data_IF_477915475321
#
_entry.id   IF_477915475321
#
_cell.length_a   1.000
_cell.length_b   1.000
_cell.length_c   1.000
_cell.angle_alpha   90.00
_cell.angle_beta   90.00
_cell.angle_gamma   90.00
#
_symmetry.space_group_name_H-M   'P 1'
#
loop_
_entity.id
_entity.type
_entity.pdbx_description
1 polymer ?
#
# COMPACT_ATOMS: atom_id res chain seq x y z
N UNK A 1 -13.87 1.82 -6.37
CA UNK A 1 -13.75 1.49 -4.81
C UNK A 1 -13.47 0.61 -4.14
N UNK A 2 -13.42 0.03 -2.46
CA UNK A 2 -13.04 -0.93 -1.98
C UNK A 2 -14.05 -0.56 -0.94
N UNK A 3 -14.71 -1.32 -0.84
CA UNK A 3 -15.30 -1.67 0.31
C UNK A 3 -15.12 -2.91 1.30
N UNK A 4 -14.47 -2.46 2.51
CA UNK A 4 -14.81 -3.59 3.54
C UNK A 4 -15.65 -3.34 4.78
N UNK A 5 -16.44 -4.44 4.86
CA UNK A 5 -17.75 -4.46 6.23
C UNK A 5 -17.67 -5.28 6.96
N UNK A 6 -17.49 -5.23 8.02
CA UNK A 6 -17.25 -6.16 9.59
C UNK A 6 -16.17 -7.16 9.45
N UNK A 7 -15.37 -6.83 8.88
CA UNK A 7 -14.52 -7.61 8.24
C UNK A 7 -13.59 -8.47 9.81
N UNK A 8 -13.61 -9.78 10.04
CA UNK A 8 -12.69 -10.21 10.94
C UNK A 8 -11.76 -11.42 10.83
N UNK A 9 -10.77 -11.27 10.75
CA UNK A 9 -9.72 -12.57 10.22
C UNK A 9 -9.00 -13.16 11.75
N UNK A 10 -9.02 -14.47 11.73
CA UNK A 10 -8.64 -15.23 12.72
C UNK A 10 -7.74 -16.61 11.98
N UNK A 11 -6.25 -16.74 12.57
CA UNK A 11 -5.66 -17.29 12.57
C UNK A 11 -5.99 -18.76 13.64
N UNK A 12 -5.58 -19.77 13.06
CA UNK A 12 -5.50 -20.91 14.00
C UNK A 12 -4.38 -21.86 13.88
N UNK A 13 -3.97 -22.07 15.18
CA UNK A 13 -2.67 -22.99 15.70
C UNK A 13 -3.50 -23.95 15.99
N UNK A 14 -2.30 -24.88 16.19
CA UNK A 14 -2.82 -26.33 17.05
C UNK A 14 -3.79 -26.26 18.71
N UNK A 15 -3.27 -25.01 19.01
CA UNK A 15 -4.01 -24.25 20.36
C UNK A 15 -4.45 -23.92 21.04
N UNK A 16 -4.48 -22.73 20.00
CA UNK A 16 -4.49 -21.05 20.27
C UNK A 16 -5.54 -20.86 18.55
N UNK A 17 -6.26 -19.56 18.72
CA UNK A 17 -7.23 -18.49 18.15
C UNK A 17 -6.40 -17.05 17.77
N UNK A 18 -6.14 -17.07 17.10
CA UNK A 18 -5.34 -15.72 17.27
C UNK A 18 -6.37 -14.82 15.65
N UNK A 19 -6.88 -13.74 16.56
CA UNK A 19 -7.53 -12.64 16.26
C UNK A 19 -6.63 -11.61 15.21
N UNK A 20 -6.39 -11.82 14.12
CA UNK A 20 -5.62 -10.48 13.74
C UNK A 20 -6.17 -9.34 13.34
N UNK A 21 -7.55 -9.35 12.74
CA UNK A 21 -8.95 -8.18 12.87
C UNK A 21 -9.93 -8.62 13.27
N UNK A 22 -10.16 -7.78 14.10
CA UNK A 22 -11.89 -7.94 14.44
C UNK A 22 -12.77 -6.98 14.03
N UNK A 23 -14.07 -6.82 13.34
CA UNK A 23 -15.10 -6.16 13.17
C UNK A 23 -14.78 -5.05 12.40
N UNK A 24 -13.56 -4.94 11.78
CA UNK A 24 -13.46 -4.04 10.65
C UNK A 24 -14.03 -2.98 9.58
N UNK A 25 -14.62 -2.06 9.36
CA UNK A 25 -14.91 -1.84 8.46
C UNK A 25 -14.43 -0.57 7.94
N UNK A 26 -14.51 -0.50 6.25
CA UNK A 26 -13.47 0.51 5.85
C UNK A 26 -14.55 0.88 4.48
N UNK A 27 -14.61 2.60 3.86
CA UNK A 27 -14.80 2.30 2.88
C UNK A 27 -13.88 3.03 2.24
N UNK A 28 -12.75 2.59 0.76
CA UNK A 28 -12.33 4.01 0.19
C UNK A 28 -12.74 4.44 -1.25
N UNK A 29 -13.27 5.45 -1.89
CA UNK A 29 -13.67 5.58 -2.99
C UNK A 29 -13.08 5.36 -4.08
N UNK A 30 -13.43 5.52 -5.26
CA UNK A 30 -12.20 4.66 -6.67
C UNK A 30 -11.74 6.00 -6.84
N UNK A 31 -10.47 5.78 -7.23
CA UNK A 31 -9.29 6.83 -6.97
C UNK A 31 -8.39 7.14 -5.87
N UNK A 32 -8.95 6.78 -4.53
CA UNK A 32 -8.70 7.07 -3.58
C UNK A 32 -7.95 6.63 -2.65
N UNK A 33 -7.04 6.95 -1.65
CA UNK A 33 -5.78 6.69 -0.66
C UNK A 33 -5.88 6.31 0.30
N UNK A 34 -5.91 5.51 1.33
CA UNK A 34 -5.66 5.27 2.39
C UNK A 34 -4.48 4.51 3.34
N UNK A 35 -4.24 5.64 4.10
CA UNK A 35 -2.75 5.26 4.32
C UNK A 35 -3.75 3.90 5.70
N UNK A 36 -2.54 3.09 5.85
CA UNK A 36 -2.60 2.06 7.72
C UNK A 36 -1.88 1.97 8.38
N UNK A 37 -1.64 2.83 9.53
CA UNK A 37 -0.69 2.78 10.03
C UNK A 37 -1.06 1.80 11.55
N UNK A 38 -0.15 1.57 12.70
CA UNK A 38 -0.47 0.73 13.67
C UNK A 38 0.68 -0.23 14.27
N UNK A 39 0.99 -0.62 15.25
CA UNK A 39 1.87 -1.62 15.53
C UNK A 39 2.80 -2.71 14.83
N UNK A 40 3.71 -3.02 15.11
CA UNK A 40 4.11 -4.79 14.37
C UNK A 40 2.90 -5.53 15.08
N UNK A 41 2.51 -6.31 14.12
CA UNK A 41 1.34 -7.61 15.07
C UNK A 41 0.28 -7.27 14.53
N UNK A 42 -0.35 -5.90 14.44
CA UNK A 42 -1.84 -5.40 14.69
C UNK A 42 -2.35 -5.96 13.25
N UNK A 43 -2.23 -6.31 12.55
CA UNK A 43 -2.84 -6.78 11.43
C UNK A 43 -3.02 -6.06 10.11
N UNK A 44 -1.70 -5.45 10.13
CA UNK A 44 -1.75 -4.23 8.33
C UNK A 44 -1.65 -5.03 7.67
N UNK A 45 -0.90 -5.78 7.55
CA UNK A 45 -0.48 -6.89 5.95
C UNK A 45 -1.39 -7.90 5.90
N UNK A 46 -1.98 -8.28 6.82
CA UNK A 46 -3.70 -9.35 7.01
C UNK A 46 -4.55 -8.76 5.87
N UNK A 47 -4.67 -7.18 6.28
CA UNK A 47 -5.92 -6.89 5.65
C UNK A 47 -5.60 -6.29 4.53
N UNK A 48 -3.69 -6.14 4.06
CA UNK A 48 -3.32 -6.44 2.68
C UNK A 48 -3.61 -7.70 1.82
N UNK A 49 -3.45 -8.41 2.91
CA UNK A 49 -3.92 -10.30 1.65
C UNK A 49 -5.26 -10.14 1.85
N UNK A 50 -6.05 -9.63 2.81
CA UNK A 50 -7.40 -10.05 1.91
C UNK A 50 -7.88 -9.42 1.02
N UNK A 51 -7.63 -8.20 0.87
CA UNK A 51 -7.92 -7.25 0.20
C UNK A 51 -7.58 -7.58 -1.29
N UNK A 52 -6.66 -8.27 -1.52
CA UNK A 52 -5.83 -8.90 -2.44
C UNK A 52 -6.27 -9.98 -2.53
N UNK A 53 -7.11 -10.87 -1.79
CA UNK A 53 -7.66 -12.04 -2.34
C UNK A 53 -6.75 -13.64 -1.84
N UNK A 54 -5.60 -12.96 -1.23
CA UNK A 54 -4.28 -14.29 -0.82
C UNK A 54 -5.19 -14.73 0.32
N UNK A 55 -5.77 -14.14 1.22
CA UNK A 55 -6.29 -14.75 2.72
C UNK A 55 -7.97 -14.54 2.56
N UNK A 56 -8.51 -15.70 1.85
CA UNK A 56 -10.10 -16.66 1.70
C UNK A 56 -11.08 -16.28 2.56
N UNK A 57 -10.02 -17.14 4.13
CA UNK A 57 -11.28 -16.95 5.30
C UNK A 57 -11.32 -15.80 6.07
N UNK A 58 -12.21 -15.65 6.19
CA UNK A 58 -12.82 -13.96 7.04
C UNK A 58 -14.26 -14.17 7.26
N UNK A 59 -14.66 -13.27 7.90
CA UNK A 59 -16.05 -13.11 8.57
C UNK A 59 -16.39 -11.82 7.85
N UNK A 60 -17.39 -11.29 7.25
CA UNK A 60 -17.75 -10.21 7.14
C UNK A 60 -17.60 -10.15 5.05
N UNK A 61 -17.36 -8.88 4.72
CA UNK A 61 -16.92 -9.12 3.49
C UNK A 61 -16.00 -7.69 2.97
N UNK A 62 -15.61 -8.24 1.48
CA UNK A 62 -14.38 -7.15 0.96
C UNK A 62 -14.55 -7.34 -0.49
N UNK A 63 -14.81 -6.02 -0.77
CA UNK A 63 -15.48 -5.96 -2.54
C UNK A 63 -14.56 -4.82 -2.92
N UNK A 64 -14.27 -4.93 -3.75
CA UNK A 64 -13.38 -3.82 -4.98
C UNK A 64 -14.45 -3.71 -6.25
N UNK A 65 -14.85 -2.44 -6.75
CA UNK A 65 -16.16 -1.85 -7.72
C UNK A 65 -17.24 -2.50 -7.43
N UNK A 66 -17.59 -2.63 -6.27
CA UNK A 66 -19.42 -3.36 -5.94
C UNK A 66 -19.05 -4.71 -6.20
N UNK A 67 -17.76 -5.51 -6.19
CA UNK A 67 -17.36 -7.10 -6.83
C UNK A 67 -16.69 -7.89 -6.00
N UNK A 68 -17.42 -9.10 -5.13
CA UNK A 68 -16.39 -9.36 -4.48
C UNK A 68 -15.09 -9.72 -5.29
N UNK A 69 -14.05 -9.82 -3.81
CA UNK A 69 -12.21 -9.74 -4.32
C UNK A 69 -12.52 -10.99 -5.10
N UNK A 70 -11.71 -10.84 -6.56
CA UNK A 70 -11.57 -12.01 -7.11
C UNK A 70 -10.15 -11.73 -7.86
N UNK A 71 -9.20 -12.21 -7.36
CA UNK A 71 -7.90 -12.16 -8.20
C UNK A 71 -8.07 -12.25 -9.88
N UNK A 72 -8.81 -13.31 -9.90
CA UNK A 72 -8.88 -13.58 -11.52
C UNK A 72 -9.56 -12.36 -12.26
N UNK A 73 -10.56 -12.03 -12.00
CA UNK A 73 -11.38 -11.05 -12.69
C UNK A 73 -10.96 -9.43 -12.63
N UNK A 74 -9.83 -9.62 -11.39
CA UNK A 74 -9.90 -8.07 -10.94
C UNK A 74 -8.33 -7.93 -11.43
N UNK A 75 -7.56 -6.77 -11.46
CA UNK A 75 -6.45 -6.75 -11.55
C UNK A 75 -6.14 -5.27 -10.24
N UNK A 76 -5.28 -6.58 -9.51
CA UNK A 76 -4.92 -6.47 -8.47
C UNK A 76 -3.26 -5.73 -8.66
N UNK A 77 -2.83 -4.80 -8.49
CA UNK A 77 -1.32 -4.30 -7.92
C UNK A 77 -1.00 -4.73 -6.72
N UNK A 78 0.00 -5.14 -6.08
CA UNK A 78 0.68 -6.08 -4.98
C UNK A 78 2.02 -5.42 -4.95
N UNK A 79 2.31 -4.78 -4.19
CA UNK A 79 3.63 -4.28 -3.66
C UNK A 79 4.44 -5.11 -2.72
N UNK A 80 5.13 -5.86 -2.47
CA UNK A 80 5.40 -6.13 -1.19
C UNK A 80 6.67 -5.31 -0.46
N UNK A 81 7.07 -5.19 0.90
CA UNK A 81 7.81 -4.87 1.49
C UNK A 81 9.33 -4.68 0.57
N UNK A 82 9.97 -5.99 0.51
CA UNK A 82 10.64 -6.34 -0.38
C UNK A 82 10.99 -5.96 -2.10
N UNK A 83 9.74 -5.32 -2.62
CA UNK A 83 9.38 -5.47 -4.23
C UNK A 83 9.20 -6.04 -4.71
N UNK A 84 9.48 -7.25 -4.55
CA UNK A 84 9.23 -8.73 -4.83
C UNK A 84 9.37 -8.60 -6.37
N UNK A 85 10.97 -7.86 -6.55
CA UNK A 85 11.64 -8.22 -8.18
C UNK A 85 11.92 -9.44 -8.30
N UNK A 86 11.91 -10.17 -9.60
CA UNK A 86 12.52 -11.54 -9.73
C UNK A 86 14.01 -10.99 -10.27
N UNK A 87 14.75 -11.40 -9.68
CA UNK A 87 16.36 -11.16 -9.65
C UNK A 87 16.87 -12.01 -11.06
N UNK A 88 16.39 -12.77 -11.55
CA UNK A 88 16.99 -13.58 -12.64
C UNK A 88 16.25 -12.60 -14.05
N UNK A 89 15.16 -11.54 -14.12
CA UNK A 89 15.07 -10.76 -15.02
C UNK A 89 15.36 -9.56 -14.59
N UNK A 90 15.52 -8.95 -16.45
CA UNK A 90 15.87 -7.74 -16.38
C UNK A 90 15.14 -6.74 -15.53
N UNK A 91 14.89 -5.49 -15.73
CA UNK A 91 14.34 -4.55 -15.33
C UNK A 91 12.87 -4.47 -16.04
N UNK A 92 13.11 -4.70 -17.42
CA UNK A 92 12.17 -4.54 -18.71
C UNK A 92 11.22 -5.75 -17.97
N UNK A 93 12.05 -7.03 -18.27
CA UNK A 93 11.30 -8.19 -18.03
C UNK A 93 10.43 -8.04 -16.37
N UNK A 94 10.46 -7.28 -15.30
CA UNK A 94 10.06 -7.36 -14.26
C UNK A 94 8.68 -6.43 -14.48
N UNK A 95 9.19 -4.95 -15.46
CA UNK A 95 7.90 -4.41 -15.65
C UNK A 95 6.86 -4.86 -16.33
N UNK A 96 6.64 -5.44 -17.24
CA UNK A 96 5.79 -6.26 -17.75
C UNK A 96 5.48 -7.37 -17.09
N UNK A 97 5.79 -8.23 -16.43
CA UNK A 97 5.77 -9.55 -15.37
C UNK A 97 4.00 -9.44 -15.72
N UNK A 98 3.64 -8.40 -14.81
CA UNK A 98 2.11 -8.67 -14.89
C UNK A 98 0.95 -8.71 -15.64
N UNK A 99 1.26 -7.67 -16.72
CA UNK A 99 1.00 -7.93 -18.06
C UNK A 99 1.16 -9.50 -19.06
N UNK A 100 2.51 -10.03 -18.91
CA UNK A 100 2.05 -11.31 -19.38
C UNK A 100 1.43 -12.12 -18.55
N UNK A 101 1.69 -12.17 -17.23
CA UNK A 101 0.71 -13.52 -16.45
C UNK A 101 -0.88 -13.13 -16.34
N UNK A 102 -1.11 -11.74 -16.87
CA UNK A 102 -2.57 -11.86 -16.74
C UNK A 102 -2.91 -11.65 -18.81
N UNK A 103 -2.43 -12.21 -19.28
CA UNK A 103 -2.65 -12.41 -20.92
C UNK A 103 -3.32 -11.00 -21.58
N UNK A 104 -2.60 -9.64 -21.09
CA UNK A 104 -3.10 -8.49 -21.49
C UNK A 104 -2.30 -7.83 -22.59
N UNK A 105 -2.69 -7.90 -23.63
CA UNK A 105 -1.53 -7.84 -24.87
C UNK A 105 -1.52 -6.51 -25.44
N UNK A 106 -2.47 -5.98 -24.92
CA UNK A 106 -3.47 -4.36 -25.14
C UNK A 106 -2.16 -3.41 -24.00
N UNK A 107 -1.90 -3.84 -22.74
CA UNK A 107 -1.33 -3.00 -22.02
C UNK A 107 0.36 -3.34 -22.83
N UNK A 108 0.60 -3.90 -23.49
CA UNK A 108 2.11 -4.42 -24.01
C UNK A 108 2.41 -3.32 -24.87
N UNK A 109 1.82 -2.04 -25.05
CA UNK A 109 2.09 -1.03 -25.73
C UNK A 109 3.64 -0.76 -25.27
N UNK A 110 4.60 -0.81 -26.06
CA UNK A 110 6.04 -0.25 -25.99
C UNK A 110 6.25 1.02 -25.61
N UNK A 111 5.49 1.80 -25.99
CA UNK A 111 5.73 3.48 -26.10
C UNK A 111 5.20 3.76 -24.66
N UNK A 112 4.20 2.76 -24.23
CA UNK A 112 3.78 3.21 -23.03
C UNK A 112 4.91 3.13 -22.03
N UNK A 113 4.90 1.72 -22.05
CA UNK A 113 6.01 1.24 -21.03
C UNK A 113 7.36 2.12 -20.82
N UNK A 114 7.70 2.63 -22.02
CA UNK A 114 8.96 3.11 -22.09
C UNK A 114 8.69 4.69 -21.68
N UNK A 115 7.55 5.07 -21.68
CA UNK A 115 6.82 6.53 -21.26
C UNK A 115 7.15 6.38 -19.73
N UNK A 116 6.78 5.23 -19.11
CA UNK A 116 6.63 4.95 -17.86
C UNK A 116 7.68 5.36 -17.24
N UNK A 117 8.92 4.42 -17.50
CA UNK A 117 9.81 3.88 -17.39
C UNK A 117 11.04 5.21 -17.42
N UNK A 118 10.58 6.03 -18.24
CA UNK A 118 11.40 7.19 -18.38
C UNK A 118 10.89 8.72 -17.52
N UNK A 119 9.65 8.40 -17.22
CA UNK A 119 8.94 8.89 -16.13
C UNK A 119 9.93 9.11 -14.67
N UNK A 120 9.94 7.57 -14.52
CA UNK A 120 10.40 7.23 -13.44
C UNK A 120 12.18 6.81 -13.28
N UNK A 121 12.58 7.39 -14.27
CA UNK A 121 14.07 7.27 -14.43
C UNK A 121 15.34 5.80 -14.57
N UNK A 122 13.78 5.67 -15.46
CA UNK A 122 14.49 3.81 -15.09
C UNK A 122 14.58 3.19 -16.93
N UNK A 123 14.89 3.99 -17.64
CA UNK A 123 14.58 3.78 -19.15
C UNK A 123 16.38 3.27 -19.06
N UNK A 124 17.08 3.90 -19.04
CA UNK A 124 18.59 3.36 -19.53
C UNK A 124 18.86 1.94 -18.45
N UNK A 125 17.96 1.57 -17.60
CA UNK A 125 18.57 0.04 -16.47
C UNK A 125 17.71 -1.12 -17.21
N UNK A 126 16.98 -0.38 -18.54
CA UNK A 126 16.24 -1.52 -18.51
C UNK A 126 16.54 -2.90 -19.24
N UNK A 127 17.99 -3.40 -19.22
CA UNK A 127 18.69 -4.47 -19.27
C UNK A 127 19.22 -5.23 -18.19
N UNK A 128 19.58 -4.16 -17.17
CA UNK A 128 20.54 -4.50 -15.89
C UNK A 128 19.56 -5.71 -14.90
N UNK A 129 19.72 -6.17 -13.95
CA UNK A 129 19.28 -6.64 -13.41
C UNK A 129 18.90 -6.42 -11.91
N UNK A 130 17.98 -7.05 -10.98
CA UNK A 130 17.76 -6.15 -9.41
C UNK A 130 19.18 -5.87 -8.73
N UNK A 131 19.43 -7.11 -8.54
CA UNK A 131 21.25 -7.07 -8.43
C UNK A 131 22.19 -6.22 -8.28
N UNK A 132 21.42 -5.33 -9.55
CA UNK A 132 22.74 -4.26 -10.09
C UNK A 132 22.27 -2.63 -9.91
N UNK A 133 21.15 -2.86 -9.12
CA UNK A 133 20.36 -1.46 -8.61
C UNK A 133 20.50 -1.00 -7.23
N UNK A 134 20.58 0.18 -7.17
CA UNK A 134 20.35 0.76 -6.01
C UNK A 134 18.91 0.41 -5.28
N UNK A 135 18.67 0.34 -3.71
CA UNK A 135 17.38 0.41 -2.84
C UNK A 135 16.49 1.19 -4.24
N UNK A 136 16.94 2.24 -4.07
CA UNK A 136 15.85 3.51 -4.86
C UNK A 136 15.71 3.63 -6.34
N UNK A 137 16.30 2.87 -7.52
CA UNK A 137 15.97 2.28 -8.38
C UNK A 137 15.27 0.79 -8.42
N UNK A 138 15.32 0.07 -7.57
CA UNK A 138 14.95 -1.13 -7.37
C UNK A 138 13.60 -1.03 -7.12
N UNK A 139 13.02 0.08 -6.32
CA UNK A 139 11.59 0.60 -5.95
C UNK A 139 10.96 1.23 -6.84
N UNK A 140 11.77 2.03 -7.81
CA UNK A 140 11.14 2.49 -9.48
C UNK A 140 10.81 1.48 -10.47
N UNK A 141 11.54 0.47 -10.14
CA UNK A 141 11.07 -0.74 -11.06
C UNK A 141 9.85 -1.41 -10.20
N UNK A 142 9.59 -1.50 -9.21
CA UNK A 142 8.21 -1.84 -8.41
C UNK A 142 7.17 -0.98 -8.60
N UNK A 143 7.58 0.27 -8.68
CA UNK A 143 6.36 1.10 -9.15
C UNK A 143 5.95 0.75 -10.53
N UNK A 144 7.08 0.95 -11.02
CA UNK A 144 6.75 0.58 -13.41
C UNK A 144 6.17 -0.62 -13.31
N UNK A 145 6.43 -1.79 -12.19
CA UNK A 145 5.51 -2.72 -12.81
C UNK A 145 4.14 -2.88 -12.55
N UNK A 146 3.97 -2.60 -11.16
CA UNK A 146 2.69 -2.11 -10.81
C UNK A 146 1.52 -0.99 -11.05
N UNK A 147 2.21 0.13 -11.54
CA UNK A 147 1.75 0.91 -12.33
C UNK A 147 1.72 1.03 -14.12
N UNK A 148 2.31 -0.48 -14.77
CA UNK A 148 2.19 -0.55 -15.86
C UNK A 148 1.17 -1.73 -16.26
N UNK A 149 0.74 -2.62 -15.16
CA UNK A 149 -0.19 -3.36 -15.03
C UNK A 149 -1.28 -2.39 -15.01
N UNK A 150 -1.91 -1.19 -14.77
CA UNK A 150 -3.02 -0.76 -14.63
C UNK A 150 -3.92 -1.06 -13.35
N UNK A 151 -3.90 -1.26 -12.32
CA UNK A 151 -4.88 -2.32 -11.72
C UNK A 151 -5.96 -0.94 -11.10
N UNK A 152 -6.99 -1.75 -10.87
CA UNK A 152 -8.34 -1.29 -10.45
C UNK A 152 -8.00 -0.84 -8.74
N UNK A 153 -7.18 -1.55 -7.83
CA UNK A 153 -6.17 -1.70 -6.66
C UNK A 153 -5.01 -1.69 -6.86
N UNK A 154 -4.54 -0.99 -5.98
CA UNK A 154 -3.28 -0.91 -5.53
C UNK A 154 -2.59 -1.13 -4.00
N UNK A 155 -2.51 -2.52 -4.01
CA UNK A 155 -2.07 -2.32 -2.22
C UNK A 155 -0.60 -2.37 -2.51
N UNK A 156 -0.26 -1.54 -0.84
CA UNK A 156 2.00 -1.47 -0.96
C UNK A 156 1.74 -1.70 0.71
N UNK A 157 2.75 -2.64 0.74
CA UNK A 157 3.32 -3.34 2.52
C UNK A 157 4.56 -2.44 2.31
N UNK A 158 4.63 -1.45 3.40
CA UNK A 158 5.77 0.08 3.27
C UNK A 158 6.57 -0.33 2.41
N UNK A 159 5.94 0.66 1.60
CA UNK A 159 6.87 0.87 -0.34
C UNK A 159 7.71 1.47 0.30
N UNK A 160 8.18 2.42 1.35
CA UNK A 160 9.12 3.44 1.36
C UNK A 160 9.88 3.10 2.11
N UNK A 161 10.02 1.88 3.44
CA UNK A 161 10.60 1.78 4.52
C UNK A 161 12.29 1.69 4.55
N UNK A 162 12.67 1.18 3.20
CA UNK A 162 14.19 0.81 3.04
C UNK A 162 14.58 2.14 2.18
N UNK A 163 14.19 3.02 2.14
CA UNK A 163 14.97 4.17 1.71
C UNK A 163 15.71 5.41 2.92
N UNK A 164 16.52 5.98 2.47
CA UNK A 164 16.96 7.13 3.22
C UNK A 164 15.91 8.38 3.23
N UNK A 165 16.13 9.62 3.83
CA UNK A 165 14.97 10.43 3.80
C UNK A 165 14.53 11.30 2.76
N UNK A 166 15.85 11.61 2.08
CA UNK A 166 15.27 12.68 0.74
C UNK A 166 14.59 11.63 -0.16
N UNK A 167 15.76 10.34 -0.48
CA UNK A 167 15.06 9.55 -1.28
C UNK A 167 13.64 9.59 -1.65
N UNK A 168 13.14 8.98 -0.33
CA UNK A 168 11.59 8.66 0.22
C UNK A 168 10.83 9.87 0.17
N UNK A 169 11.11 11.10 0.11
CA UNK A 169 10.52 11.96 -0.21
C UNK A 169 10.20 12.38 -1.51
N UNK A 170 11.01 12.17 -2.08
CA UNK A 170 11.25 12.25 -3.59
C UNK A 170 10.76 10.88 -4.47
N UNK A 171 10.60 9.66 -4.10
CA UNK A 171 9.61 8.91 -3.93
C UNK A 171 8.07 8.66 -4.11
N UNK A 172 7.57 9.32 -2.72
CA UNK A 172 6.65 9.67 -2.75
C UNK A 172 5.84 10.74 -3.65
N UNK A 173 6.99 12.16 -3.98
CA UNK A 173 6.56 12.56 -4.48
C UNK A 173 6.08 12.20 -6.13
N UNK A 174 6.90 10.95 -6.34
CA UNK A 174 6.95 10.25 -7.99
C UNK A 174 5.61 9.82 -7.70
N UNK A 175 5.46 9.23 -7.20
CA UNK A 175 4.76 8.16 -6.45
C UNK A 175 2.89 8.85 -6.59
N UNK A 176 2.67 10.13 -5.88
CA UNK A 176 1.40 11.01 -6.21
C UNK A 176 1.42 11.48 -7.35
N UNK A 177 2.41 11.38 -8.46
CA UNK A 177 2.21 11.93 -9.90
C UNK A 177 1.86 10.74 -10.52
N UNK A 178 2.33 9.70 -10.34
CA UNK A 178 1.58 8.67 -10.95
C UNK A 178 0.34 8.31 -10.54
N UNK A 179 0.27 8.28 -9.54
CA UNK A 179 -1.37 8.20 -8.53
C UNK A 179 -2.65 8.90 -9.16
N UNK A 180 -2.05 10.11 -9.30
CA UNK A 180 -3.42 11.12 -9.75
C UNK A 180 -3.34 11.16 -11.34
N UNK A 181 -2.58 10.41 -11.60
CA UNK A 181 -2.33 10.26 -13.33
C UNK A 181 -3.42 8.83 -14.08
N UNK A 182 -3.11 8.32 -12.50
CA UNK A 182 -3.88 6.43 -12.92
C UNK A 182 -5.01 6.59 -12.40
N UNK A 183 -5.79 7.45 -11.19
CA UNK A 183 -6.76 7.54 -10.45
C UNK A 183 -7.01 6.21 -9.54
N UNK A 184 -6.12 5.69 -9.62
CA UNK A 184 -5.90 3.83 -9.01
C UNK A 184 -6.51 3.94 -7.09
N UNK A 185 -7.52 3.19 -7.00
CA UNK A 185 -7.59 3.16 -5.54
C UNK A 185 -6.84 2.52 -4.97
N UNK A 186 -6.08 3.20 -3.68
CA UNK A 186 -4.96 2.82 -2.88
C UNK A 186 -4.95 2.25 -1.57
N UNK A 187 -4.87 1.22 -1.12
CA UNK A 187 -3.81 0.76 0.30
C UNK A 187 -2.69 0.85 0.28
N UNK A 188 -2.07 1.67 1.29
CA UNK A 188 -0.45 1.45 1.52
C UNK A 188 -0.73 1.24 3.34
N UNK A 189 0.14 0.46 3.47
CA UNK A 189 0.69 0.41 5.05
C UNK A 189 1.86 1.02 5.26
N UNK A 190 2.44 1.75 6.72
CA UNK A 190 3.51 2.44 6.97
C UNK A 190 3.56 2.00 8.54
N UNK A 191 4.62 2.48 8.61
CA UNK A 191 4.94 3.31 10.34
C UNK A 191 5.56 4.13 10.23
N UNK A 192 5.56 5.12 9.62
CA UNK A 192 5.62 6.59 9.36
C UNK A 192 4.57 7.64 9.29
N UNK A 193 4.31 8.09 10.40
CA UNK A 193 3.62 9.12 10.55
C UNK A 193 3.19 10.24 9.55
N UNK A 194 4.55 10.97 9.32
CA UNK A 194 4.38 11.99 8.06
C UNK A 194 3.98 11.19 6.58
N UNK A 195 4.50 10.11 5.90
CA UNK A 195 4.00 9.61 5.06
C UNK A 195 2.34 9.04 5.12
N UNK A 196 1.78 8.46 5.86
CA UNK A 196 0.26 8.33 6.36
C UNK A 196 -0.33 9.90 6.29
N UNK A 197 0.30 10.73 6.77
CA UNK A 197 -0.52 12.47 6.13
C UNK A 197 -0.02 12.86 4.72
N UNK A 198 1.15 12.34 4.21
CA UNK A 198 1.52 12.94 2.73
C UNK A 198 0.76 12.50 1.66
N UNK A 199 0.79 10.85 2.07
CA UNK A 199 0.09 10.31 0.62
C UNK A 199 -1.55 9.50 1.27
N UNK A 200 -1.87 9.85 2.39
CA UNK A 200 -3.51 9.04 2.97
C UNK A 200 -4.55 10.15 2.37
N UNK A 201 -5.73 10.26 1.74
CA UNK A 201 -6.96 10.47 1.67
C UNK A 201 -7.48 10.53 3.21
N UNK A 202 -7.50 9.04 3.78
CA UNK A 202 -7.98 8.43 4.68
C UNK A 202 -6.72 7.73 5.50
N UNK A 203 -6.95 7.98 6.88
CA UNK A 203 -5.78 7.60 7.75
C UNK A 203 -6.54 6.23 8.90
N UNK A 204 -6.14 5.09 8.51
CA UNK A 204 -6.33 3.56 9.37
C UNK A 204 -5.28 3.81 10.39
N UNK A 205 -5.53 3.91 11.72
CA UNK A 205 -4.77 3.23 12.93
C UNK A 205 -5.20 1.82 13.46
N UNK A 206 -4.56 1.04 13.08
CA UNK A 206 -4.66 -0.42 13.83
C UNK A 206 -4.49 -0.51 14.84
N UNK A 207 -5.61 -1.00 15.55
CA UNK A 207 -4.68 -1.22 17.79
C UNK A 207 -4.42 -2.68 17.20
N UNK A 208 -3.58 -2.54 18.87
CA UNK A 208 -3.16 -3.93 19.11
C UNK A 208 -3.86 -4.93 19.60
N UNK A 209 -4.95 -4.34 20.51
CA UNK A 209 -5.54 -5.40 21.65
C UNK A 209 -6.39 -5.87 20.75
N UNK A 210 -6.32 -7.23 21.46
CA UNK A 210 -7.41 -8.18 20.65
C UNK A 210 -8.69 -7.90 21.24
N UNK A 211 -9.36 -7.21 19.89
CA UNK A 211 -10.36 -6.51 20.09
C UNK A 211 -10.66 -4.91 20.47
N UNK A 212 -9.30 -4.21 20.05
CA UNK A 212 -9.58 -2.44 20.14
C UNK A 212 -10.38 -2.71 18.80
N UNK A 213 -10.80 -1.44 18.94
CA UNK A 213 -11.61 -0.80 17.88
C UNK A 213 -10.16 -0.08 16.59
N UNK A 214 -10.43 -0.17 15.92
CA UNK A 214 -9.50 0.81 14.79
C UNK A 214 -10.00 2.09 14.60
N UNK A 215 -9.21 3.22 14.58
CA UNK A 215 -9.87 5.04 14.19
C UNK A 215 -9.85 4.95 12.47
N UNK A 216 -10.52 5.37 12.44
CA UNK A 216 -9.93 5.94 10.92
C UNK A 216 -10.56 7.08 10.61
N UNK A 217 -9.96 7.67 10.03
CA UNK A 217 -10.00 9.64 10.28
C UNK A 217 -9.69 9.98 8.16
N UNK A 218 -10.23 11.36 8.24
CA UNK A 218 -10.15 11.95 7.16
C UNK A 218 -8.86 12.75 7.00
N UNK A 219 -8.22 13.06 6.40
CA UNK A 219 -6.46 13.49 6.20
C UNK A 219 -7.40 15.04 5.68
N UNK A 220 -7.28 16.15 6.23
CA UNK A 220 -7.35 17.41 5.72
C UNK A 220 -6.87 17.95 5.05
N UNK A 221 -5.30 17.55 5.44
CA UNK A 221 -4.01 18.14 4.82
C UNK A 221 -3.89 17.94 3.45
N UNK A 222 -4.46 16.61 3.11
CA UNK A 222 -4.06 15.53 1.87
C UNK A 222 -4.42 16.32 1.11
N UNK A 223 -3.13 16.86 -0.48
CA UNK A 223 -3.18 17.06 -1.31
C UNK A 223 -2.97 18.77 -1.38
N UNK A 224 -2.56 19.36 0.13
CA UNK A 224 -2.06 20.76 0.35
C UNK A 224 -0.89 21.31 -0.75
N UNK A 225 -0.40 22.24 -1.02
CA UNK A 225 0.96 22.58 -1.58
C UNK A 225 1.60 22.81 -0.71
N UNK A 226 3.32 22.15 -1.04
CA UNK A 226 3.98 22.55 0.14
C UNK A 226 4.10 22.12 1.67
N UNK A 227 3.16 21.00 1.71
CA UNK A 227 2.47 20.72 3.24
C UNK A 227 3.56 20.01 3.76
N UNK A 228 4.41 19.38 3.72
CA UNK A 228 5.90 19.27 4.60
C UNK A 228 6.68 20.35 5.42
N UNK A 229 6.22 21.55 4.55
CA UNK A 229 6.79 23.22 5.69
C UNK A 229 5.94 23.57 6.28
N UNK A 230 4.87 23.22 6.51
CA UNK A 230 3.42 23.64 7.13
C UNK A 230 3.32 23.33 8.49
N UNK A 231 2.97 24.32 9.66
CA UNK A 231 3.06 23.75 10.93
C UNK A 231 1.97 22.67 11.43
N UNK A 232 0.65 23.33 10.58
CA UNK A 232 -0.49 22.07 10.62
C UNK A 232 -0.09 20.36 10.22
N UNK A 233 0.93 20.17 9.55
CA UNK A 233 1.21 19.14 9.10
C UNK A 233 2.19 18.88 10.16
N UNK A 234 3.02 19.21 11.15
CA UNK A 234 3.73 19.18 12.40
C UNK A 234 2.70 18.46 13.18
N UNK A 235 1.60 19.42 13.59
CA UNK A 235 0.67 19.46 14.41
C UNK A 235 -0.12 18.38 14.47
N UNK A 236 -0.06 17.97 13.50
CA UNK A 236 -1.22 16.41 13.37
C UNK A 236 -0.75 15.55 12.88
N UNK A 237 1.14 15.64 12.87
CA UNK A 237 1.55 14.49 12.87
C UNK A 237 1.93 14.36 14.61
N UNK A 238 2.14 15.24 15.33
CA UNK A 238 2.15 15.38 17.11
C UNK A 238 1.02 14.42 17.26
N UNK A 239 -0.28 14.53 16.64
CA UNK A 239 -1.32 14.09 16.88
C UNK A 239 -1.75 12.68 16.89
N UNK A 240 -1.33 12.17 15.95
CA UNK A 240 -1.40 10.83 15.57
C UNK A 240 -0.24 9.87 16.12
N UNK A 241 0.68 10.58 16.55
CA UNK A 241 2.01 9.96 16.82
C UNK A 241 1.77 9.85 18.55
N UNK A 242 0.43 10.34 19.43
CA UNK A 242 0.14 10.10 20.37
C UNK A 242 -1.16 9.55 20.62
N UNK A 243 -1.83 9.13 19.63
CA UNK A 243 -2.88 8.51 19.27
C UNK A 243 -1.99 6.84 19.35
N UNK A 244 -1.80 6.93 18.10
CA UNK A 244 -1.01 5.35 18.33
C UNK A 244 -0.06 5.22 19.98
N UNK A 245 0.65 6.20 20.30
CA UNK A 245 1.32 5.88 21.46
C UNK A 245 0.42 5.37 22.63
N UNK A 246 -0.76 6.33 22.35
CA UNK A 246 -1.73 5.28 23.83
C UNK A 246 -2.13 4.48 23.97
N UNK A 247 -2.62 3.77 22.41
CA UNK A 247 -3.17 2.64 21.95
C UNK A 247 -2.22 1.40 22.39
N UNK A 248 -0.62 1.66 22.15
CA UNK A 248 0.63 0.65 22.83
C UNK A 248 0.75 0.79 24.11
N UNK A 249 0.20 1.71 24.95
CA UNK A 249 0.73 2.02 26.11
C UNK A 249 -1.36 0.89 26.90
N UNK A 250 -1.65 0.99 26.50
CA UNK A 250 -3.13 -0.01 26.75
C UNK A 250 -2.83 -1.32 26.46
N UNK A 251 -2.16 -2.08 25.00
CA UNK A 251 -1.69 -2.75 24.57
C UNK A 251 -0.57 -3.55 25.93
N UNK A 252 0.11 -2.69 26.45
CA UNK A 252 1.61 -3.28 27.29
C UNK A 252 0.66 -3.15 29.01
N UNK A 253 -0.41 -2.73 29.16
CA UNK A 253 -0.95 -2.99 30.13
C UNK A 253 -1.89 -4.15 30.72
N UNK A 254 -2.90 -4.56 29.43
CA UNK A 254 -3.32 -6.13 29.09
C UNK A 254 -2.69 -6.93 29.02
N UNK A 255 -1.45 -7.07 28.84
CA UNK A 255 -0.27 -8.27 28.64
C UNK A 255 0.08 -8.56 30.27
#
# INVERSE_FOLDING_TARGET
>A
MIEIADLTVRYRSDNDIYTAIKDFSLTIPSGGTCAVIGPSGCGKSTLLKVVAGLIKEYDGSVSINGQPVNPKGQTIGFMPQNYGLLPWKTVYDNVILGMKIKKSPELLNRNVIKHLMRQLGIEGLARRYPNELSGGQQQRVALARVFALQPDVLLMDEPFSALDAITREEMQDIFLKLWRRFEVSTIFVTHYVEEALYLGQKIVILSSDEGGRSQIMDNPLFGEKDIREKEEFFQMGLKLRNIIKKDWEQAWENM
#
